data_IF_227089347551
#
_entry.id   IF_227089347551
#
_cell.length_a   1.000
_cell.length_b   1.000
_cell.length_c   1.000
_cell.angle_alpha   90.00
_cell.angle_beta   90.00
_cell.angle_gamma   90.00
#
_symmetry.space_group_name_H-M   'P 1'
#
loop_
_entity.id
_entity.type
_entity.pdbx_description
1 polymer ?
#
# COMPACT_ATOMS: atom_id res chain seq x y z
N UNK A 1 27.30 38.37 -27.48
CA UNK A 1 27.21 39.14 -26.23
C UNK A 1 26.62 40.02 -26.15
N UNK A 2 26.51 40.84 -25.04
CA UNK A 2 25.82 41.60 -24.85
C UNK A 2 24.37 40.81 -23.63
N UNK A 3 25.38 41.34 -22.42
CA UNK A 3 24.16 41.76 -21.47
C UNK A 3 24.80 42.70 -20.79
N UNK A 4 24.48 44.17 -20.90
CA UNK A 4 24.87 45.09 -19.46
C UNK A 4 23.40 45.31 -19.25
N UNK A 5 22.78 45.75 -18.14
CA UNK A 5 23.76 46.12 -16.72
C UNK A 5 22.52 46.85 -16.01
N UNK A 6 23.02 46.86 -14.39
CA UNK A 6 22.46 47.50 -13.52
C UNK A 6 21.25 48.46 -13.28
N UNK A 7 20.22 48.39 -11.93
CA UNK A 7 20.77 48.99 -10.90
C UNK A 7 19.38 48.45 -9.93
N UNK A 8 20.42 49.01 -8.58
CA UNK A 8 19.83 49.17 -7.36
C UNK A 8 18.82 49.83 -7.11
N UNK A 9 17.91 49.93 -6.14
CA UNK A 9 16.77 51.05 -5.36
C UNK A 9 16.01 51.45 -4.05
N UNK A 10 17.44 51.87 -3.41
CA UNK A 10 16.76 51.89 -1.73
C UNK A 10 15.75 53.26 -1.63
N UNK A 11 14.68 52.89 -0.62
CA UNK A 11 14.33 53.88 -0.71
C UNK A 11 13.47 53.77 1.16
N UNK A 12 13.85 54.33 2.47
CA UNK A 12 13.52 54.57 3.40
C UNK A 12 12.39 55.81 3.23
N UNK A 13 11.46 55.35 4.62
CA UNK A 13 10.65 56.52 5.55
C UNK A 13 10.23 56.19 6.69
N UNK A 14 10.26 56.55 8.21
CA UNK A 14 10.73 57.59 8.33
C UNK A 14 9.60 58.51 8.98
N UNK A 15 9.74 58.29 10.36
CA UNK A 15 8.92 59.29 11.32
C UNK A 15 9.22 59.00 12.78
N UNK A 16 10.32 60.09 13.49
CA UNK A 16 10.02 60.41 14.76
C UNK A 16 9.21 61.26 15.28
N UNK A 17 8.86 60.92 16.72
CA UNK A 17 8.91 62.32 17.76
C UNK A 17 7.96 61.70 19.19
N UNK A 18 8.26 62.75 20.14
CA UNK A 18 9.06 62.49 20.88
C UNK A 18 8.12 62.73 22.91
N UNK A 19 9.54 62.31 23.57
CA UNK A 19 9.66 62.85 24.99
C UNK A 19 8.29 62.94 25.60
N UNK A 20 8.59 62.15 27.19
CA UNK A 20 8.42 63.08 28.42
C UNK A 20 9.14 62.72 29.56
N UNK A 21 9.66 63.78 30.14
CA UNK A 21 10.57 63.46 31.21
C UNK A 21 10.88 63.70 32.97
N UNK A 22 11.13 62.62 33.72
CA UNK A 22 11.27 62.77 34.92
C UNK A 22 10.26 62.37 36.19
N UNK A 23 10.92 61.71 36.75
CA UNK A 23 11.26 61.88 38.30
C UNK A 23 11.59 60.23 38.96
N UNK A 24 13.04 60.42 39.03
CA UNK A 24 13.86 59.29 40.21
C UNK A 24 12.74 59.97 41.70
N UNK A 25 12.61 58.16 42.33
CA UNK A 25 12.41 58.70 43.76
C UNK A 25 13.23 57.40 44.39
N UNK A 26 14.55 57.47 44.79
CA UNK A 26 14.88 56.60 45.41
C UNK A 26 14.52 56.25 47.02
N UNK A 27 14.46 54.60 47.12
CA UNK A 27 13.84 53.65 48.13
C UNK A 27 14.75 52.42 47.73
N UNK A 28 15.18 51.65 49.02
CA UNK A 28 16.27 50.86 49.63
C UNK A 28 15.87 49.47 49.12
N UNK A 29 16.53 48.66 48.62
CA UNK A 29 17.47 47.19 48.20
C UNK A 29 16.36 46.63 49.60
N UNK A 30 15.77 45.60 49.22
CA UNK A 30 15.09 44.49 49.69
C UNK A 30 15.24 42.67 49.14
N UNK A 31 16.53 42.06 49.12
CA UNK A 31 16.23 41.18 48.47
C UNK A 31 15.21 40.40 47.83
N UNK A 32 15.59 39.72 46.29
CA UNK A 32 14.12 39.08 46.11
C UNK A 32 14.32 37.90 46.77
N UNK A 33 12.50 37.17 47.16
CA UNK A 33 11.73 36.82 47.44
C UNK A 33 11.97 35.89 46.57
N UNK A 34 12.69 34.70 46.14
CA UNK A 34 12.34 33.95 45.20
C UNK A 34 10.87 33.00 45.36
N UNK A 35 9.68 33.78 44.33
CA UNK A 35 8.96 33.18 44.02
C UNK A 35 9.34 31.68 43.67
N UNK A 36 9.57 30.32 43.84
CA UNK A 36 9.34 29.08 43.18
C UNK A 36 8.08 28.91 42.07
N UNK A 37 8.50 29.28 40.79
CA UNK A 37 7.22 29.13 40.04
C UNK A 37 7.58 27.84 40.13
N UNK A 38 6.18 27.21 39.88
CA UNK A 38 6.13 25.75 39.83
C UNK A 38 7.23 25.43 38.39
N UNK A 39 7.76 24.61 38.42
CA UNK A 39 8.45 24.06 36.58
C UNK A 39 7.16 24.29 35.80
N UNK A 40 7.32 24.75 34.93
CA UNK A 40 6.30 25.22 33.82
C UNK A 40 6.34 23.93 33.34
N UNK A 41 5.89 22.52 33.41
CA UNK A 41 5.77 21.50 32.52
C UNK A 41 5.94 21.80 31.27
N UNK A 42 7.17 21.86 30.04
CA UNK A 42 6.80 21.94 28.92
C UNK A 42 5.72 20.95 28.20
N UNK A 43 5.09 21.73 27.11
CA UNK A 43 3.67 21.02 26.86
C UNK A 43 4.62 20.23 25.98
N UNK A 44 5.76 20.17 25.28
CA UNK A 44 6.15 19.05 24.71
C UNK A 44 6.98 17.80 25.23
N UNK A 45 6.05 17.25 25.78
CA UNK A 45 6.54 15.50 26.55
C UNK A 45 5.56 14.55 26.13
N UNK A 46 4.52 15.08 25.55
CA UNK A 46 3.97 14.58 24.73
C UNK A 46 3.98 14.07 22.96
N UNK A 47 4.24 13.03 22.61
CA UNK A 47 3.97 11.66 23.10
C UNK A 47 5.12 10.70 22.28
N UNK A 48 5.96 10.27 23.32
CA UNK A 48 6.63 8.99 22.87
C UNK A 48 5.53 7.56 22.60
N UNK A 49 4.73 8.08 23.33
CA UNK A 49 3.60 7.30 23.30
C UNK A 49 2.90 6.58 22.08
N UNK A 50 2.96 8.15 21.21
CA UNK A 50 2.32 8.12 19.83
C UNK A 50 2.44 7.06 18.96
N UNK A 51 3.65 7.36 18.46
CA UNK A 51 4.57 6.08 17.72
C UNK A 51 4.22 4.14 18.20
N UNK A 52 4.44 4.45 19.26
CA UNK A 52 4.20 3.04 20.49
C UNK A 52 2.81 2.82 19.82
N UNK A 53 1.93 3.78 20.15
CA UNK A 53 0.45 3.24 20.17
C UNK A 53 -0.06 2.85 18.61
N UNK A 54 0.72 3.28 17.61
CA UNK A 54 0.71 3.52 16.47
C UNK A 54 1.29 2.11 16.23
N UNK A 55 2.26 2.02 16.62
CA UNK A 55 2.80 0.50 15.83
C UNK A 55 2.12 -0.73 16.35
N UNK A 56 1.63 -0.59 17.75
CA UNK A 56 0.21 -1.54 18.64
C UNK A 56 -0.40 -1.81 17.52
N UNK A 57 -1.53 -0.67 17.07
CA UNK A 57 -2.47 -0.40 16.63
C UNK A 57 -2.60 -0.68 15.08
N UNK A 58 -1.24 -0.82 14.21
CA UNK A 58 -1.15 -1.34 13.37
C UNK A 58 -0.84 -3.22 13.23
N UNK A 59 -0.27 -3.34 14.33
CA UNK A 59 -0.37 -5.05 14.63
C UNK A 59 -1.46 -5.32 15.34
N UNK A 60 -2.54 -4.83 15.69
CA UNK A 60 -3.70 -5.38 15.82
C UNK A 60 -4.40 -5.34 14.60
N UNK A 61 -4.46 -4.36 13.83
CA UNK A 61 -4.77 -4.40 12.56
C UNK A 61 -4.17 -5.67 11.29
N UNK A 62 -2.71 -6.17 11.68
CA UNK A 62 -2.71 -7.10 10.55
C UNK A 62 -3.04 -8.29 11.62
N UNK A 63 -3.37 -8.72 12.79
CA UNK A 63 -4.04 -9.65 13.52
C UNK A 63 -4.99 -9.87 13.03
N UNK A 64 -6.44 -8.59 13.02
CA UNK A 64 -7.35 -8.94 12.56
C UNK A 64 -7.53 -9.02 10.87
N UNK A 65 -6.40 -9.21 9.87
CA UNK A 65 -6.32 -9.33 8.55
C UNK A 65 -6.85 -7.90 7.89
N UNK A 66 -6.73 -6.71 8.33
CA UNK A 66 -7.18 -5.71 8.03
C UNK A 66 -5.71 -5.11 7.54
N UNK A 67 -5.04 -5.99 6.11
CA UNK A 67 -3.38 -5.86 6.17
C UNK A 67 -3.31 -4.05 5.34
N UNK A 68 -4.34 -3.83 4.45
CA UNK A 68 -4.30 -2.38 3.84
C UNK A 68 -4.11 -0.94 5.19
N UNK A 69 -5.07 -1.39 6.02
CA UNK A 69 -4.99 -0.65 7.41
C UNK A 69 -3.96 -0.42 8.01
N UNK A 70 -3.50 -1.82 8.36
CA UNK A 70 -1.96 -2.12 8.94
C UNK A 70 -0.59 -1.39 8.51
N UNK A 71 -0.69 -1.32 7.28
CA UNK A 71 0.08 -0.86 6.42
C UNK A 71 -0.04 0.69 6.14
N UNK A 72 -0.80 1.29 6.30
CA UNK A 72 -1.02 2.55 6.26
C UNK A 72 -0.75 3.49 7.35
N UNK A 73 -0.77 2.59 8.80
CA UNK A 73 -0.31 3.21 9.75
C UNK A 73 0.94 2.88 9.94
N UNK A 74 1.63 1.55 9.73
CA UNK A 74 3.22 1.39 9.71
C UNK A 74 4.06 1.81 9.00
N UNK A 75 3.89 2.40 7.80
CA UNK A 75 4.33 3.34 6.70
C UNK A 75 4.92 4.28 7.40
N UNK A 76 4.00 5.33 8.09
CA UNK A 76 4.37 6.40 8.78
C UNK A 76 5.30 6.30 9.77
N UNK A 77 5.38 5.16 10.34
CA UNK A 77 7.03 4.85 11.09
C UNK A 77 8.07 4.43 10.92
N UNK A 78 8.33 4.00 9.67
CA UNK A 78 9.29 3.53 8.63
C UNK A 78 10.71 4.66 8.65
N UNK A 79 10.56 5.77 9.13
CA UNK A 79 11.35 6.27 9.50
C UNK A 79 12.05 7.18 10.59
N UNK A 80 11.15 6.33 11.97
CA UNK A 80 11.30 6.72 13.29
C UNK A 80 12.48 6.03 13.68
N UNK A 81 13.42 6.79 14.69
CA UNK A 81 14.55 6.15 14.97
C UNK A 81 14.29 4.51 16.17
N UNK A 82 13.56 4.74 16.78
CA UNK A 82 12.90 2.92 17.39
C UNK A 82 12.07 2.46 16.99
N UNK A 83 11.45 2.78 15.91
CA UNK A 83 10.11 1.82 15.51
C UNK A 83 10.29 1.51 13.96
N UNK A 84 11.24 2.19 13.05
CA UNK A 84 11.47 2.09 11.79
C UNK A 84 11.87 0.75 11.47
N UNK A 85 12.30 0.22 11.93
CA UNK A 85 12.85 -1.74 11.38
C UNK A 85 11.77 -2.29 11.67
N UNK A 86 10.56 -2.48 12.62
CA UNK A 86 9.53 -3.22 13.21
C UNK A 86 8.51 -2.98 12.33
N UNK A 87 8.01 -1.23 12.30
CA UNK A 87 7.55 -1.25 11.08
C UNK A 87 7.59 -1.41 9.51
N UNK A 88 8.58 -1.53 9.12
CA UNK A 88 8.60 -1.88 7.47
C UNK A 88 9.03 -3.80 7.80
N UNK A 89 9.45 -4.19 8.66
CA UNK A 89 8.98 -5.80 8.63
C UNK A 89 7.14 -5.83 9.18
N UNK A 90 6.95 -5.18 9.44
CA UNK A 90 5.32 -5.31 9.51
C UNK A 90 4.78 -5.07 7.91
N UNK A 91 5.21 -4.01 7.49
CA UNK A 91 4.67 -3.32 6.44
C UNK A 91 4.88 -4.97 5.46
N UNK A 92 6.13 -5.12 5.17
CA UNK A 92 6.52 -6.50 4.60
C UNK A 92 5.80 -7.52 4.98
N UNK A 93 5.24 -7.67 5.73
CA UNK A 93 4.37 -9.18 6.79
C UNK A 93 2.81 -8.83 6.06
N UNK A 94 2.21 -7.44 6.24
CA UNK A 94 1.37 -7.38 5.87
C UNK A 94 0.67 -7.57 4.32
N UNK A 95 1.48 -7.19 3.27
CA UNK A 95 1.79 -7.13 2.23
C UNK A 95 1.85 -8.77 1.45
N UNK A 96 2.82 -9.58 2.23
CA UNK A 96 2.82 -10.97 1.89
C UNK A 96 1.60 -11.59 2.60
N UNK A 97 1.14 -11.74 3.70
CA UNK A 97 -0.35 -12.58 4.30
C UNK A 97 -1.53 -11.80 3.00
N UNK A 98 -1.37 -10.34 2.63
CA UNK A 98 -2.17 -10.33 1.63
C UNK A 98 -2.44 -10.53 0.38
N UNK A 99 -1.17 -10.86 -0.04
CA UNK A 99 -0.51 -12.00 -1.17
C UNK A 99 -1.10 -13.83 -0.88
N UNK A 100 -0.81 -13.83 0.35
CA UNK A 100 -1.36 -14.68 0.46
C UNK A 100 -2.89 -15.14 0.86
N UNK A 101 -3.10 -14.47 1.04
CA UNK A 101 -4.80 -14.13 1.54
C UNK A 101 -5.45 -14.52 -0.12
N UNK A 102 -5.09 -13.49 -1.42
CA UNK A 102 -5.52 -13.16 -2.82
C UNK A 102 -5.38 -14.77 -3.21
N UNK A 103 -4.32 -15.30 -3.37
CA UNK A 103 -4.11 -16.72 -3.57
C UNK A 103 -4.71 -18.03 -3.44
N UNK A 104 -4.79 -17.59 -1.93
CA UNK A 104 -6.26 -18.59 -1.57
C UNK A 104 -7.43 -18.66 -2.11
N UNK A 105 -7.80 -17.31 -2.32
CA UNK A 105 -9.26 -17.02 -3.19
C UNK A 105 -8.65 -17.47 -5.12
N UNK A 106 -8.17 -17.61 -5.26
CA UNK A 106 -7.49 -17.67 -6.48
C UNK A 106 -7.54 -16.45 -7.20
N UNK A 107 -7.79 -14.96 -6.51
CA UNK A 107 -7.08 -13.33 -6.80
C UNK A 107 -5.52 -13.64 -7.38
N UNK A 108 -5.04 -14.55 -8.33
CA UNK A 108 -3.63 -14.78 -9.02
C UNK A 108 -2.92 -13.26 -9.04
N UNK A 109 -3.63 -12.42 -9.67
CA UNK A 109 -3.68 -10.88 -10.56
C UNK A 109 -2.93 -10.03 -8.70
N UNK A 110 -3.84 -10.22 -7.88
CA UNK A 110 -3.93 -9.20 -6.91
C UNK A 110 -2.95 -10.12 -5.90
N UNK A 111 -2.70 -11.43 -5.56
CA UNK A 111 -1.71 -12.16 -5.00
C UNK A 111 -0.53 -11.46 -5.64
N UNK A 112 -0.24 -11.55 -7.02
CA UNK A 112 0.99 -10.74 -7.28
C UNK A 112 1.24 -9.25 -6.95
N UNK A 113 0.17 -8.71 -7.14
CA UNK A 113 0.45 -7.02 -6.88
C UNK A 113 0.64 -7.08 -5.54
N UNK A 114 0.46 -7.93 -4.66
CA UNK A 114 0.59 -7.90 -2.91
C UNK A 114 1.86 -8.45 -2.92
N UNK A 115 2.53 -9.40 -3.40
CA UNK A 115 4.01 -9.57 -2.95
C UNK A 115 4.66 -8.66 -4.14
N UNK A 116 4.53 -8.19 -4.98
CA UNK A 116 5.64 -7.16 -5.46
C UNK A 116 5.48 -5.87 -4.83
N UNK A 117 4.77 -5.69 -3.63
CA UNK A 117 4.89 -4.48 -2.32
C UNK A 117 5.76 -4.73 -1.49
N UNK A 118 6.11 -6.50 -1.34
CA UNK A 118 6.79 -6.58 0.08
C UNK A 118 8.34 -5.89 -0.40
N UNK A 119 9.14 -5.97 0.67
CA UNK A 119 10.31 -4.87 1.14
C UNK A 119 11.49 -5.99 0.47
N UNK A 120 12.30 -6.42 -0.61
CA UNK A 120 12.95 -7.55 -0.91
C UNK A 120 14.46 -7.98 -0.02
N UNK A 121 14.51 -6.53 0.68
CA UNK A 121 15.20 -6.30 1.76
C UNK A 121 15.37 -7.09 2.96
N UNK A 122 13.57 -7.38 3.26
CA UNK A 122 13.13 -8.23 4.41
C UNK A 122 12.79 -9.29 4.06
N UNK A 123 12.19 -9.31 2.93
CA UNK A 123 12.00 -10.85 2.85
C UNK A 123 11.54 -11.61 1.29
N UNK A 124 12.29 -12.31 0.73
CA UNK A 124 12.24 -13.12 -0.46
C UNK A 124 10.75 -13.91 -1.25
N UNK A 125 10.68 -13.50 -1.85
CA UNK A 125 8.67 -13.36 -2.67
C UNK A 125 8.96 -14.43 -3.98
N UNK A 126 10.07 -14.45 -4.66
CA UNK A 126 9.88 -15.15 -5.62
C UNK A 126 9.64 -16.80 -5.01
N UNK A 127 9.76 -17.23 -4.19
CA UNK A 127 8.51 -18.69 -4.17
C UNK A 127 7.05 -18.61 -3.90
N UNK A 128 6.85 -17.48 -4.16
CA UNK A 128 5.19 -17.02 -3.41
C UNK A 128 4.65 -17.06 -4.77
N UNK A 129 5.72 -16.29 -6.00
CA UNK A 129 5.66 -16.15 -7.14
C UNK A 129 5.46 -17.22 -7.75
N UNK A 130 6.22 -17.86 -7.87
CA UNK A 130 6.45 -19.37 -8.63
C UNK A 130 5.04 -20.19 -7.65
N UNK A 131 4.98 -19.74 -6.73
CA UNK A 131 3.03 -20.39 -6.09
C UNK A 131 2.05 -20.23 -7.30
N UNK A 132 1.85 -18.77 -7.25
CA UNK A 132 0.86 -18.13 -8.00
C UNK A 132 1.00 -18.78 -9.37
N UNK A 133 1.95 -18.99 -10.02
CA UNK A 133 1.73 -19.47 -11.46
C UNK A 133 1.37 -20.90 -11.30
N UNK A 134 1.85 -22.03 -10.27
CA UNK A 134 1.60 -23.29 -10.64
C UNK A 134 -0.04 -23.01 -10.23
N UNK A 135 -0.56 -22.37 -9.00
CA UNK A 135 -1.75 -22.68 -8.54
C UNK A 135 -2.57 -21.85 -9.87
N UNK A 136 -2.41 -21.07 -10.65
CA UNK A 136 -2.88 -20.42 -11.41
C UNK A 136 -3.07 -21.12 -12.93
N UNK A 137 -2.06 -22.35 -13.45
CA UNK A 137 -2.11 -23.30 -13.87
C UNK A 137 -2.94 -24.45 -13.83
N UNK A 138 -2.76 -25.14 -12.64
CA UNK A 138 -3.65 -25.36 -11.93
C UNK A 138 -5.08 -25.42 -11.85
N UNK A 139 -5.14 -23.85 -12.06
CA UNK A 139 -6.79 -23.39 -12.03
C UNK A 139 -7.24 -23.74 -13.37
N UNK A 140 -6.46 -23.21 -14.27
CA UNK A 140 -6.70 -23.09 -16.34
C UNK A 140 -6.66 -24.56 -16.26
N UNK A 141 -6.01 -25.80 -15.88
CA UNK A 141 -6.56 -27.11 -16.08
C UNK A 141 -8.10 -27.50 -15.24
N UNK A 142 -8.48 -27.08 -13.99
CA UNK A 142 -9.72 -27.21 -14.12
C UNK A 142 -10.70 -26.78 -14.65
N UNK A 143 -10.74 -25.25 -15.12
CA UNK A 143 -11.50 -25.01 -16.53
C UNK A 143 -11.43 -25.99 -17.41
N UNK A 144 -10.50 -26.14 -17.96
CA UNK A 144 -10.48 -27.38 -19.14
C UNK A 144 -11.25 -28.32 -18.85
N UNK A 145 -10.99 -29.18 -17.75
CA UNK A 145 -11.49 -30.16 -17.57
C UNK A 145 -12.97 -30.53 -17.17
N UNK A 146 -13.46 -29.24 -16.95
CA UNK A 146 -15.12 -28.65 -17.03
C UNK A 146 -15.70 -28.82 -18.27
N UNK A 147 -14.75 -28.00 -19.05
CA UNK A 147 -15.34 -28.13 -20.26
C UNK A 147 -15.21 -29.21 -21.24
N UNK A 148 -14.14 -29.84 -20.97
CA UNK A 148 -14.66 -31.39 -21.50
C UNK A 148 -15.65 -32.16 -21.12
N UNK A 149 -16.46 -31.37 -19.64
CA UNK A 149 -17.40 -32.50 -19.45
C UNK A 149 -18.63 -31.86 -19.93
N UNK A 150 -18.99 -30.24 -19.94
CA UNK A 150 -20.07 -29.49 -20.94
C UNK A 150 -20.12 -30.49 -22.40
N UNK A 151 -18.55 -30.46 -23.41
CA UNK A 151 -18.17 -31.21 -24.40
C UNK A 151 -18.82 -32.06 -24.49
N UNK A 152 -18.59 -33.16 -23.95
CA UNK A 152 -19.39 -35.05 -23.54
C UNK A 152 -20.50 -34.87 -23.32
N UNK A 153 -21.31 -33.63 -22.86
CA UNK A 153 -23.03 -33.83 -22.46
C UNK A 153 -22.73 -32.42 -23.64
N UNK A 154 -22.55 -32.59 -24.66
CA UNK A 154 -23.25 -31.71 -25.46
C UNK A 154 -23.59 -30.03 -25.20
N UNK A 155 -22.85 -30.15 -24.34
CA UNK A 155 -23.26 -28.17 -23.64
C UNK A 155 -22.12 -27.37 -24.59
N UNK A 156 -22.43 -27.27 -25.79
CA UNK A 156 -20.86 -26.58 -26.34
C UNK A 156 -21.05 -25.31 -25.86
N UNK A 157 -22.02 -24.11 -25.68
CA UNK A 157 -21.91 -23.18 -25.56
C UNK A 157 -20.81 -22.91 -24.04
N UNK A 158 -21.59 -23.46 -23.53
CA UNK A 158 -20.62 -23.80 -21.82
C UNK A 158 -19.06 -24.42 -21.99
N UNK A 159 -18.84 -25.34 -22.84
CA UNK A 159 -17.48 -25.63 -23.16
C UNK A 159 -16.85 -24.56 -23.48
N UNK A 160 -17.19 -24.17 -24.40
CA UNK A 160 -16.48 -22.80 -25.27
C UNK A 160 -16.29 -21.58 -23.91
N UNK A 161 -17.10 -21.72 -23.28
CA UNK A 161 -17.10 -20.48 -22.26
C UNK A 161 -16.08 -20.50 -21.73
N UNK A 162 -16.24 -21.67 -20.84
CA UNK A 162 -14.92 -22.35 -19.95
C UNK A 162 -13.55 -22.41 -20.42
N UNK A 163 -13.50 -23.19 -21.41
CA UNK A 163 -12.09 -23.46 -22.10
C UNK A 163 -11.48 -22.20 -22.13
N UNK A 164 -12.84 -20.90 -22.71
CA UNK A 164 -11.63 -19.33 -22.78
C UNK A 164 -11.36 -18.80 -21.81
N UNK A 165 -11.88 -19.39 -20.32
CA UNK A 165 -11.98 -19.01 -18.71
C UNK A 165 -10.35 -19.53 -18.80
N UNK A 166 -10.66 -21.04 -19.62
CA UNK A 166 -8.84 -21.32 -19.26
C UNK A 166 -7.93 -20.88 -20.27
N UNK A 167 -8.15 -19.92 -21.08
CA UNK A 167 -6.90 -19.28 -21.85
C UNK A 167 -7.23 -18.04 -21.23
N UNK A 168 -7.23 -17.51 -20.45
CA UNK A 168 -7.11 -16.52 -19.46
C UNK A 168 -5.71 -16.70 -18.34
N UNK A 169 -6.47 -17.88 -18.17
CA UNK A 169 -5.43 -18.08 -16.99
C UNK A 169 -4.12 -18.63 -17.45
N UNK A 170 -4.03 -19.74 -18.69
CA UNK A 170 -3.24 -20.23 -18.95
C UNK A 170 -3.06 -19.75 -20.74
N UNK A 171 -2.99 -18.13 -21.56
CA UNK A 171 -2.84 -18.56 -22.38
C UNK A 171 -1.92 -19.49 -23.64
N UNK A 172 -0.82 -20.16 -22.92
CA UNK A 172 -0.28 -21.34 -23.28
C UNK A 172 -1.12 -22.86 -23.87
N UNK A 173 -2.11 -22.88 -23.19
CA UNK A 173 -2.96 -23.80 -22.86
C UNK A 173 -3.08 -24.74 -24.16
N UNK A 174 -2.43 -25.72 -24.63
CA UNK A 174 -2.49 -26.61 -26.04
C UNK A 174 -4.04 -27.22 -26.57
N UNK A 175 -4.32 -27.23 -25.68
CA UNK A 175 -5.94 -27.94 -26.41
C UNK A 175 -6.81 -27.13 -26.12
N UNK A 176 -7.14 -26.32 -25.37
CA UNK A 176 -8.15 -25.51 -25.50
C UNK A 176 -8.61 -24.42 -26.45
N UNK A 177 -7.67 -24.13 -27.48
CA UNK A 177 -7.93 -23.13 -28.79
C UNK A 177 -8.46 -24.61 -29.62
N UNK A 178 -7.23 -25.66 -29.62
CA UNK A 178 -8.76 -26.37 -30.77
C UNK A 178 -9.93 -27.10 -30.75
N UNK A 179 -10.09 -27.58 -29.00
CA UNK A 179 -11.23 -28.10 -28.80
C UNK A 179 -12.72 -26.86 -28.46
N UNK A 180 -12.11 -25.76 -28.00
CA UNK A 180 -12.93 -24.40 -28.94
C UNK A 180 -13.16 -24.72 -30.40
N UNK A 181 -12.28 -24.40 -31.08
CA UNK A 181 -12.36 -24.54 -32.43
C UNK A 181 -13.78 -25.79 -33.03
N UNK A 182 -13.25 -26.76 -32.42
CA UNK A 182 -14.36 -28.20 -32.24
C UNK A 182 -15.79 -27.92 -32.44
N UNK A 183 -16.15 -27.46 -31.01
CA UNK A 183 -17.31 -27.10 -30.27
C UNK A 183 -18.09 -25.68 -31.48
N UNK A 184 -17.17 -25.25 -31.91
CA UNK A 184 -17.68 -23.83 -32.53
C UNK A 184 -17.97 -24.56 -33.77
N UNK A 185 -17.80 -25.11 -34.53
CA UNK A 185 -18.10 -26.01 -35.76
C UNK A 185 -19.30 -26.77 -35.76
N UNK A 186 -19.33 -27.62 -34.92
CA UNK A 186 -20.17 -28.70 -34.06
C UNK A 186 -21.66 -27.98 -33.99
N UNK A 187 -21.08 -26.64 -33.17
CA UNK A 187 -22.82 -25.91 -33.02
C UNK A 187 -23.17 -24.91 -34.15
N UNK A 188 -22.34 -24.24 -35.08
CA UNK A 188 -22.42 -24.01 -36.63
C UNK A 188 -23.16 -25.02 -37.09
N UNK A 189 -23.00 -26.36 -37.19
CA UNK A 189 -23.75 -27.45 -38.04
C UNK A 189 -24.93 -27.76 -37.37
N UNK A 190 -24.79 -27.71 -36.05
CA UNK A 190 -26.14 -27.78 -35.76
C UNK A 190 -27.74 -26.70 -35.84
N UNK A 191 -26.99 -25.29 -35.88
CA UNK A 191 -27.84 -24.24 -36.16
C UNK A 191 -28.16 -24.73 -37.39
N UNK A 192 -27.56 -25.43 -38.53
CA UNK A 192 -27.70 -25.01 -40.04
C UNK A 192 -28.91 -26.30 -39.99
N UNK A 193 -29.04 -27.17 -39.74
CA UNK A 193 -30.16 -28.35 -39.61
C UNK A 193 -31.38 -27.94 -38.67
N UNK A 194 -31.55 -26.89 -38.13
CA UNK A 194 -33.01 -26.57 -37.46
C UNK A 194 -33.85 -25.55 -38.97
#
# INVERSE_FOLDING_TARGET
>A
MWQGGAKSGDAAYGAESPSDAGKEIDTPVTAPTSIEVPPVATPDEKKPDAAKQNLTRAQELFQAQRYPESVAIAERLIGHPSFGKKARELVSAAWFEQGNHFLKEDRFQDAIDSYKKVDPTVRDVKGALVAVELRRREKAEEYYNEGVKFFINQKLDQAIAVWEKTLVLNPGHMKAPKDIGKARALLQKLKAIK
#
